data_IF_535549922020
#
_entry.id   IF_535549922020
#
_cell.length_a   1.000
_cell.length_b   1.000
_cell.length_c   1.000
_cell.angle_alpha   90.00
_cell.angle_beta   90.00
_cell.angle_gamma   90.00
#
_symmetry.space_group_name_H-M   'P 1'
#
loop_
_entity.id
_entity.type
_entity.pdbx_description
1 polymer ?
#
# COMPACT_ATOMS: atom_id res chain seq x y z
N UNK A 1 18.56 -6.02 44.09
CA UNK A 1 17.13 -5.55 43.28
C UNK A 1 16.94 -4.47 43.23
N UNK A 2 17.35 -3.72 41.95
CA UNK A 2 17.04 -2.78 41.33
C UNK A 2 15.55 -2.42 40.19
N UNK A 3 14.78 -2.49 40.51
CA UNK A 3 13.71 -2.52 39.18
C UNK A 3 13.62 -1.57 38.32
N UNK A 4 14.07 -1.95 37.22
CA UNK A 4 13.79 -0.55 36.12
C UNK A 4 12.55 -0.61 35.99
N UNK A 5 11.70 0.42 35.92
CA UNK A 5 10.42 0.47 35.17
C UNK A 5 10.76 1.79 33.85
N UNK A 6 10.55 0.76 33.02
CA UNK A 6 10.28 1.33 31.55
C UNK A 6 8.98 1.95 31.16
N UNK A 7 9.06 3.23 31.59
CA UNK A 7 7.77 3.95 31.28
C UNK A 7 8.00 4.10 29.90
N UNK A 8 7.31 3.51 28.62
CA UNK A 8 7.46 3.93 27.62
C UNK A 8 7.11 5.57 26.89
N UNK A 9 8.03 5.73 26.38
CA UNK A 9 7.63 7.44 26.45
C UNK A 9 6.28 7.74 25.39
N UNK A 10 5.49 8.38 25.91
CA UNK A 10 4.08 8.23 25.18
C UNK A 10 4.70 9.67 23.93
N UNK A 11 5.10 9.71 22.38
CA UNK A 11 5.50 11.14 21.74
C UNK A 11 4.19 10.80 21.54
N UNK A 12 3.75 12.11 21.84
CA UNK A 12 2.56 13.19 21.16
C UNK A 12 1.97 13.10 19.31
N UNK A 13 1.50 12.46 18.99
CA UNK A 13 1.39 12.74 17.69
C UNK A 13 1.25 14.16 17.15
N UNK A 14 2.14 14.80 16.84
CA UNK A 14 1.61 16.18 15.86
C UNK A 14 0.61 15.98 14.63
N UNK A 15 -0.04 16.79 14.69
CA UNK A 15 -0.88 16.35 13.32
C UNK A 15 -0.03 17.25 12.51
N UNK A 16 -0.07 15.84 11.39
CA UNK A 16 0.83 16.64 10.39
C UNK A 16 -0.41 16.75 8.92
N UNK A 17 -0.01 17.45 8.22
CA UNK A 17 -0.95 17.81 7.29
C UNK A 17 -0.34 17.18 6.09
N UNK A 18 -0.24 15.94 5.75
CA UNK A 18 0.43 15.22 4.79
C UNK A 18 -0.72 13.63 4.90
N UNK A 19 -1.60 13.00 3.44
CA UNK A 19 -1.84 12.13 3.73
C UNK A 19 -0.94 10.87 4.69
N UNK A 20 -1.60 10.05 5.20
CA UNK A 20 -0.99 8.94 6.06
C UNK A 20 -1.37 7.86 5.66
N UNK A 21 -0.49 7.02 5.23
CA UNK A 21 -0.19 5.54 5.13
C UNK A 21 -0.93 4.05 6.31
N UNK A 22 -1.73 3.96 6.36
CA UNK A 22 -1.86 2.72 7.37
C UNK A 22 -2.04 1.13 6.93
N UNK A 23 -1.90 0.29 7.35
CA UNK A 23 -2.24 -1.03 7.14
C UNK A 23 -3.64 -1.24 8.05
N UNK A 24 -4.65 -1.79 7.12
CA UNK A 24 -5.61 -2.04 7.62
C UNK A 24 -5.75 -3.97 7.75
N UNK A 25 -7.04 -4.04 9.04
CA UNK A 25 -7.41 -5.96 8.96
C UNK A 25 -9.03 -6.04 8.16
N UNK A 26 -8.55 -6.86 7.24
CA UNK A 26 -9.96 -6.71 6.81
C UNK A 26 -10.26 -8.19 7.67
N UNK A 27 -10.20 -8.17 8.89
CA UNK A 27 -11.50 -9.27 9.68
C UNK A 27 -12.27 -8.28 10.26
N UNK A 28 -11.86 -7.06 10.24
CA UNK A 28 -13.01 -6.21 10.54
C UNK A 28 -14.16 -5.75 10.32
N UNK A 29 -14.07 -5.58 8.75
CA UNK A 29 -15.08 -5.68 7.86
C UNK A 29 -16.13 -6.69 7.98
N UNK A 30 -16.26 -8.02 8.70
CA UNK A 30 -17.01 -8.88 8.52
C UNK A 30 -17.20 -9.77 9.83
N UNK A 31 -18.65 -10.30 10.07
CA UNK A 31 -18.78 -11.11 11.61
C UNK A 31 -17.48 -12.15 12.34
N UNK A 32 -17.13 -12.61 10.71
CA UNK A 32 -16.47 -14.07 10.78
C UNK A 32 -15.47 -13.91 9.94
N UNK A 33 -14.28 -14.85 10.24
CA UNK A 33 -13.48 -15.21 9.10
C UNK A 33 -13.46 -16.90 9.05
N UNK A 34 -13.36 -17.61 7.37
CA UNK A 34 -13.45 -18.84 7.55
C UNK A 34 -12.75 -19.21 6.35
N UNK A 35 -11.05 -19.85 7.51
CA UNK A 35 -10.55 -20.49 6.44
C UNK A 35 -10.73 -21.35 5.22
N UNK A 36 -11.77 -22.42 6.01
CA UNK A 36 -12.07 -24.14 5.31
C UNK A 36 -12.95 -23.58 4.49
N UNK A 37 -13.84 -22.57 3.93
CA UNK A 37 -15.04 -22.05 3.09
C UNK A 37 -14.29 -21.14 2.42
N UNK A 38 -12.95 -20.35 2.33
CA UNK A 38 -12.56 -19.53 1.58
C UNK A 38 -12.59 -19.90 -0.40
N UNK A 39 -12.31 -21.13 -0.65
CA UNK A 39 -12.88 -21.58 -1.87
C UNK A 39 -14.27 -21.80 -2.58
N UNK A 40 -15.13 -21.36 -1.40
CA UNK A 40 -16.48 -21.74 -1.84
C UNK A 40 -16.95 -21.05 -2.33
N UNK A 41 -17.62 -20.62 -3.31
CA UNK A 41 -18.73 -20.04 -4.20
C UNK A 41 -19.84 -18.73 -2.62
N UNK A 42 -20.36 -19.39 -1.90
CA UNK A 42 -20.74 -18.87 -0.81
C UNK A 42 -20.21 -17.62 -0.46
N UNK A 43 -18.91 -18.12 0.15
CA UNK A 43 -17.74 -16.91 0.41
C UNK A 43 -17.69 -15.64 -0.17
N UNK A 44 -17.77 -15.88 -1.34
CA UNK A 44 -17.62 -14.79 -2.09
C UNK A 44 -18.44 -13.19 -1.68
N UNK A 45 -19.49 -13.17 -0.86
CA UNK A 45 -19.54 -12.09 -0.48
C UNK A 45 -18.92 -11.28 0.47
N UNK A 46 -18.43 -12.90 1.77
CA UNK A 46 -17.83 -12.00 2.77
C UNK A 46 -16.49 -12.26 2.08
N UNK A 47 -15.37 -12.30 1.10
CA UNK A 47 -14.31 -11.79 0.59
C UNK A 47 -14.49 -10.85 -0.12
N UNK A 48 -15.61 -10.24 -0.98
CA UNK A 48 -15.92 -9.26 -1.18
C UNK A 48 -15.82 -7.93 -0.25
N UNK A 49 -16.58 -8.48 0.56
CA UNK A 49 -16.53 -6.93 1.86
C UNK A 49 -15.23 -6.95 2.29
N UNK A 50 -14.40 -7.76 2.77
CA UNK A 50 -12.77 -7.88 3.10
C UNK A 50 -11.77 -7.12 2.11
N UNK A 51 -11.92 -7.83 1.05
CA UNK A 51 -11.54 -6.80 -0.52
C UNK A 51 -11.47 -5.24 -0.49
N UNK A 52 -13.05 -4.92 -0.52
CA UNK A 52 -13.69 -3.53 -0.18
C UNK A 52 -13.14 -2.98 0.73
N UNK A 53 -12.92 -3.33 1.94
CA UNK A 53 -11.82 -2.46 3.43
C UNK A 53 -10.85 -2.00 2.83
N UNK A 54 -10.42 -3.10 2.55
CA UNK A 54 -8.49 -3.12 2.01
C UNK A 54 -8.45 -2.09 1.03
N UNK A 55 -9.07 -1.96 -0.23
CA UNK A 55 -8.79 -0.97 -1.24
C UNK A 55 -9.46 0.18 -1.05
N UNK A 56 -10.39 0.30 0.06
CA UNK A 56 -11.23 1.72 0.11
C UNK A 56 -9.95 2.07 1.17
N UNK A 57 -9.26 1.67 2.08
CA UNK A 57 -8.85 2.38 3.26
C UNK A 57 -7.35 2.36 2.95
N UNK A 58 -6.85 1.75 2.20
CA UNK A 58 -5.24 1.44 1.63
C UNK A 58 -5.03 1.62 0.24
N UNK A 59 -6.58 1.66 -0.86
CA UNK A 59 -6.22 2.28 -2.21
C UNK A 59 -5.36 3.48 -2.55
N UNK A 60 -4.50 3.22 -3.70
CA UNK A 60 -4.71 2.24 -4.43
C UNK A 60 -3.28 1.25 -3.75
N UNK A 61 -3.72 -0.12 -4.21
CA UNK A 61 -3.34 -1.40 -3.15
C UNK A 61 -2.77 -2.31 -4.18
N UNK A 62 -1.61 -2.60 -4.50
CA UNK A 62 -0.80 -4.16 -4.58
C UNK A 62 -1.69 -5.27 -5.07
N UNK A 63 -2.02 -5.82 -5.63
CA UNK A 63 -2.51 -7.41 -6.25
C UNK A 63 -2.08 -8.44 -4.84
N UNK A 64 -0.83 -8.01 -4.44
CA UNK A 64 0.40 -9.08 -3.80
C UNK A 64 0.44 -8.60 -2.72
N UNK A 65 0.17 -7.31 -2.72
CA UNK A 65 -0.03 -6.74 -1.30
C UNK A 65 -1.72 -6.97 -0.65
N UNK A 66 -2.67 -6.68 -1.37
CA UNK A 66 -4.28 -7.18 -0.64
C UNK A 66 -4.26 -8.87 -0.62
N UNK A 67 -3.25 -9.50 -1.63
CA UNK A 67 -3.66 -11.25 -1.28
C UNK A 67 -2.76 -11.39 -0.27
N UNK A 68 -1.84 -10.71 0.38
CA UNK A 68 -0.82 -11.16 1.40
C UNK A 68 -2.20 -10.33 2.78
N UNK A 69 -2.80 -9.26 3.06
CA UNK A 69 -3.79 -9.27 3.74
C UNK A 69 -5.17 -9.92 3.60
N UNK A 70 -5.60 -10.37 3.13
CA UNK A 70 -6.22 -11.19 3.27
C UNK A 70 -5.86 -12.57 3.57
N UNK A 71 -4.63 -13.27 3.06
CA UNK A 71 -4.09 -14.59 3.62
C UNK A 71 -3.87 -14.45 5.02
N UNK A 72 -3.23 -13.03 5.64
CA UNK A 72 -3.44 -13.13 6.94
C UNK A 72 -4.18 -13.12 7.96
N UNK A 73 -5.43 -12.17 7.13
CA UNK A 73 -6.82 -12.61 8.05
C UNK A 73 -7.37 -13.98 8.06
N UNK A 74 -7.13 -14.68 7.27
CA UNK A 74 -6.83 -16.08 7.19
C UNK A 74 -6.52 -17.26 8.06
N UNK A 75 -5.02 -16.51 9.08
CA UNK A 75 -4.19 -17.11 9.30
C UNK A 75 -3.61 -17.97 8.29
N UNK A 76 -3.22 -17.81 7.64
CA UNK A 76 -2.10 -18.78 6.70
C UNK A 76 -0.95 -17.56 6.78
N UNK A 77 0.30 -18.40 6.62
CA UNK A 77 1.30 -17.79 6.68
C UNK A 77 2.20 -17.79 5.22
N UNK A 78 1.69 -17.85 4.16
CA UNK A 78 2.01 -17.90 3.06
C UNK A 78 0.76 -17.54 1.92
N UNK A 79 0.79 -16.89 1.41
CA UNK A 79 0.25 -16.71 -0.10
C UNK A 79 0.28 -17.61 -1.32
N UNK A 80 -0.37 -18.76 -1.07
CA UNK A 80 0.18 -19.26 -2.54
C UNK A 80 -0.84 -18.88 -3.88
N UNK A 81 -0.48 -19.57 -4.99
CA UNK A 81 -1.17 -18.75 -6.25
C UNK A 81 -2.28 -18.84 -6.03
N UNK A 82 -3.12 -19.68 -5.87
CA UNK A 82 -4.64 -20.04 -5.25
C UNK A 82 -5.49 -18.74 -4.86
N UNK A 83 -4.70 -18.26 -3.40
CA UNK A 83 -5.34 -17.60 -2.79
C UNK A 83 -5.29 -16.09 -3.18
N UNK A 84 -4.09 -15.83 -4.61
CA UNK A 84 -3.80 -14.69 -4.98
C UNK A 84 -4.55 -14.71 -6.23
N UNK A 85 -5.02 -15.78 -7.33
CA UNK A 85 -5.51 -15.72 -8.36
C UNK A 85 -7.30 -15.07 -7.72
N UNK A 86 -8.06 -16.11 -6.48
CA UNK A 86 -8.60 -15.43 -6.17
C UNK A 86 -9.27 -14.56 -5.60
N UNK A 87 -8.32 -14.41 -5.14
CA UNK A 87 -8.34 -12.09 -4.05
C UNK A 87 -8.76 -11.40 -5.72
N UNK A 88 -7.60 -11.60 -6.60
CA UNK A 88 -7.53 -10.53 -8.45
C UNK A 88 -8.63 -10.86 -8.85
N UNK A 89 -9.06 -12.51 -8.67
CA UNK A 89 -10.74 -11.98 -9.58
C UNK A 89 -11.65 -11.16 -9.04
N UNK A 90 -11.84 -11.51 -7.65
CA UNK A 90 -12.59 -10.73 -7.03
C UNK A 90 -12.48 -9.41 -7.26
N UNK A 91 -11.64 -9.21 -6.89
CA UNK A 91 -11.08 -7.77 -6.87
C UNK A 91 -11.25 -7.11 -8.51
N UNK A 92 -10.79 -7.71 -9.21
CA UNK A 92 -11.16 -7.02 -10.60
C UNK A 92 -12.31 -6.97 -10.81
N UNK A 93 -13.63 -8.19 -10.65
CA UNK A 93 -14.71 -7.68 -10.68
C UNK A 93 -15.57 -6.57 -10.08
N UNK A 94 -14.86 -6.32 -8.82
CA UNK A 94 -15.62 -4.89 -8.23
C UNK A 94 -15.15 -3.57 -8.09
N UNK A 95 -13.40 -3.49 -8.28
CA UNK A 95 -12.65 -2.13 -8.47
C UNK A 95 -11.85 -1.82 -10.07
N UNK A 96 -11.88 -0.54 -9.86
CA UNK A 96 -11.04 -0.09 -10.99
C UNK A 96 -9.60 -0.84 -10.50
N UNK A 97 -8.76 -1.03 -11.56
CA UNK A 97 -7.44 -1.18 -11.87
C UNK A 97 -6.57 -1.38 -12.58
N UNK A 98 -5.89 -0.63 -12.15
CA UNK A 98 -4.30 -0.36 -13.36
C UNK A 98 -2.90 -1.47 -13.48
N UNK A 99 -2.21 -2.01 -14.51
CA UNK A 99 -1.57 -2.80 -14.72
C UNK A 99 -0.36 -2.57 -14.73
N UNK A 100 0.54 -2.43 -14.01
CA UNK A 100 1.84 -2.03 -14.01
C UNK A 100 3.22 -2.96 -14.07
N UNK A 101 3.44 -3.17 -15.68
CA UNK A 101 4.57 -3.79 -16.26
C UNK A 101 5.41 -3.73 -14.59
N UNK A 102 5.83 -5.35 -14.55
CA UNK A 102 7.13 -5.55 -13.84
C UNK A 102 7.00 -5.69 -12.44
N UNK A 103 5.70 -4.98 -12.10
CA UNK A 103 5.40 -4.96 -10.62
C UNK A 103 3.80 -6.00 -10.49
N UNK A 104 2.80 -5.69 -11.00
CA UNK A 104 1.15 -6.80 -11.03
C UNK A 104 0.38 -5.28 -11.03
N UNK A 105 -1.04 -5.54 -10.64
CA UNK A 105 -2.20 -4.52 -10.59
C UNK A 105 -2.20 -4.25 -9.04
N UNK A 106 -2.55 -3.02 -9.77
CA UNK A 106 -3.01 -2.21 -8.45
C UNK A 106 -4.65 -2.15 -8.64
N UNK A 107 -5.37 -2.09 -7.53
CA UNK A 107 -6.75 -1.80 -7.14
C UNK A 107 -6.91 -0.12 -6.61
N UNK A 108 -8.13 0.31 -7.25
CA UNK A 108 -8.62 1.88 -6.83
C UNK A 108 -9.56 1.82 -5.24
N UNK A 109 -9.26 2.78 -5.16
CA UNK A 109 -10.50 2.99 -4.11
C UNK A 109 -11.89 3.52 -4.84
N UNK A 110 -13.00 3.12 -4.67
CA UNK A 110 -14.51 3.68 -4.77
C UNK A 110 -14.21 5.38 -5.07
N UNK A 111 -13.75 5.53 -4.12
CA UNK A 111 -14.19 7.12 -3.92
C UNK A 111 -13.07 8.28 -4.87
N UNK A 112 -12.17 7.18 -5.20
CA UNK A 112 -10.89 7.60 -6.44
C UNK A 112 -10.51 7.39 -7.56
N UNK A 113 -11.15 8.04 -8.76
CA UNK A 113 -11.61 7.78 -9.89
C UNK A 113 -9.72 7.13 -10.48
N UNK A 114 -9.54 5.88 -11.08
CA UNK A 114 -7.82 6.47 -11.46
C UNK A 114 -7.67 7.24 -12.21
N UNK A 115 -8.01 8.20 -13.24
CA UNK A 115 -7.26 9.86 -13.66
C UNK A 115 -6.91 10.55 -12.57
N UNK A 116 -6.99 10.50 -11.19
CA UNK A 116 -6.84 11.32 -9.74
C UNK A 116 -5.39 10.80 -9.74
N UNK A 117 -4.69 12.06 -9.27
CA UNK A 117 -3.11 11.73 -9.01
C UNK A 117 -3.55 11.97 -7.24
N UNK A 118 -3.37 10.75 -6.41
CA UNK A 118 -3.46 10.35 -5.51
C UNK A 118 -2.18 10.89 -4.87
N UNK A 119 -1.97 11.81 -3.58
CA UNK A 119 -0.83 12.46 -3.20
C UNK A 119 -0.45 11.23 -2.43
N UNK A 120 0.96 11.63 -1.92
CA UNK A 120 1.87 10.29 -1.53
C UNK A 120 1.68 10.25 0.10
N UNK A 121 1.35 9.14 0.42
CA UNK A 121 0.88 8.85 1.77
C UNK A 121 1.84 8.24 2.78
N UNK A 122 2.57 8.46 3.46
CA UNK A 122 3.49 8.72 4.03
C UNK A 122 3.26 7.75 5.26
N UNK A 123 4.33 6.78 5.68
CA UNK A 123 4.52 5.60 7.00
C UNK A 123 3.52 6.23 8.27
N UNK A 124 2.63 6.08 8.69
CA UNK A 124 1.85 6.45 10.34
C UNK A 124 3.04 5.75 11.17
N UNK A 125 3.54 4.92 10.82
CA UNK A 125 4.08 4.19 11.92
C UNK A 125 5.37 3.23 11.25
N UNK A 126 6.45 2.95 11.74
CA UNK A 126 7.18 2.18 11.45
C UNK A 126 7.11 0.42 10.76
N UNK A 127 5.47 0.12 10.82
CA UNK A 127 4.49 -1.25 10.97
C UNK A 127 3.96 -0.94 9.11
N UNK A 128 3.40 0.26 9.44
CA UNK A 128 3.18 1.26 8.13
C UNK A 128 4.35 1.62 6.65
N UNK A 129 5.49 1.01 6.92
CA UNK A 129 6.40 0.99 5.91
C UNK A 129 6.21 0.12 4.61
N UNK A 130 6.06 0.60 3.13
CA UNK A 130 6.04 0.34 2.35
C UNK A 130 7.13 0.34 1.42
N UNK A 131 6.98 -1.04 0.46
CA UNK A 131 8.49 -0.84 -0.57
C UNK A 131 7.87 0.22 -1.29
N UNK A 132 8.72 0.66 -2.30
CA UNK A 132 8.39 1.59 -3.62
C UNK A 132 8.04 0.75 -4.37
N UNK A 133 8.28 -0.67 -4.49
CA UNK A 133 7.33 -1.48 -5.33
C UNK A 133 5.91 -1.61 -4.91
N UNK A 134 5.51 -1.34 -4.37
CA UNK A 134 4.40 -1.50 -3.46
C UNK A 134 3.12 -0.11 -3.59
N UNK A 135 4.41 0.83 -3.78
CA UNK A 135 3.37 2.17 -4.54
C UNK A 135 3.21 2.23 -6.03
N UNK A 136 1.88 2.97 -6.27
CA UNK A 136 1.63 3.09 -7.45
C UNK A 136 2.45 4.08 -8.38
N UNK A 137 2.68 4.16 -9.34
CA UNK A 137 3.39 5.39 -10.18
C UNK A 137 3.01 7.04 -10.09
N UNK A 138 1.47 6.89 -9.86
CA UNK A 138 1.08 8.18 -9.27
C UNK A 138 1.25 8.27 -8.20
N UNK A 139 1.12 7.83 -7.11
CA UNK A 139 1.51 8.23 -5.43
C UNK A 139 3.16 8.79 -5.39
N UNK A 140 3.76 7.71 -6.82
CA UNK A 140 5.66 8.31 -6.75
C UNK A 140 5.19 9.17 -6.79
N UNK A 141 4.88 9.84 -8.15
CA UNK A 141 4.73 11.15 -9.29
C UNK A 141 4.82 12.57 -8.21
N UNK A 142 3.23 12.02 -7.50
CA UNK A 142 3.21 13.19 -6.97
C UNK A 142 4.08 13.30 -5.62
N UNK A 143 4.80 12.28 -5.24
CA UNK A 143 6.06 12.80 -4.21
C UNK A 143 7.57 13.43 -5.26
N UNK A 144 7.08 13.03 -6.40
CA UNK A 144 8.54 13.54 -7.12
C UNK A 144 8.26 14.91 -7.15
N UNK A 145 6.90 14.85 -7.89
CA UNK A 145 6.82 16.62 -7.97
C UNK A 145 6.83 17.60 -6.52
N UNK A 146 6.65 16.91 -5.51
CA UNK A 146 6.36 17.58 -4.31
C UNK A 146 8.06 17.88 -3.58
N UNK A 147 8.92 16.99 -4.11
CA UNK A 147 10.34 17.10 -3.98
C UNK A 147 11.01 17.95 -5.16
N UNK A 148 10.81 18.03 -6.35
CA UNK A 148 10.97 19.31 -7.09
C UNK A 148 10.62 20.57 -6.80
N UNK A 149 9.19 20.25 -6.31
CA UNK A 149 8.44 21.78 -5.81
C UNK A 149 10.09 22.47 -4.73
N UNK A 150 10.30 21.69 -3.79
CA UNK A 150 11.46 21.92 -2.80
C UNK A 150 12.97 22.44 -3.37
N UNK A 151 13.20 22.43 -4.55
CA UNK A 151 14.11 22.45 -5.56
C UNK A 151 15.24 21.44 -5.63
N UNK A 152 14.78 20.08 -5.26
CA UNK A 152 15.69 19.31 -5.63
C UNK A 152 15.63 18.73 -7.08
N UNK A 153 16.77 18.26 -7.48
CA UNK A 153 17.13 17.89 -9.08
C UNK A 153 18.19 16.73 -9.14
N UNK A 154 17.89 15.89 -10.84
CA UNK A 154 18.86 14.93 -10.92
C UNK A 154 18.84 13.77 -9.59
N UNK A 155 20.32 13.01 -9.51
CA UNK A 155 20.26 12.41 -8.50
C UNK A 155 20.11 12.49 -7.20
N UNK A 156 20.04 13.84 -6.33
CA UNK A 156 19.12 14.87 -5.06
C UNK A 156 18.15 14.62 -5.41
N UNK A 157 17.01 14.47 -6.05
CA UNK A 157 15.58 14.58 -6.44
C UNK A 157 15.74 12.81 -5.66
N UNK A 158 16.24 11.79 -6.54
CA UNK A 158 16.45 10.45 -6.34
C UNK A 158 15.99 10.01 -4.88
N UNK A 159 17.58 10.97 -4.28
CA UNK A 159 17.66 10.68 -2.78
C UNK A 159 16.79 11.93 -1.74
N UNK A 160 16.33 12.48 -2.24
CA UNK A 160 15.04 12.86 -1.55
C UNK A 160 13.77 12.32 -1.44
N UNK A 161 13.27 11.86 -2.34
CA UNK A 161 12.19 10.69 -2.76
C UNK A 161 12.64 9.48 -2.04
N UNK A 162 13.51 8.72 -2.12
CA UNK A 162 13.77 7.71 -1.07
C UNK A 162 13.72 8.06 0.38
N UNK A 163 14.04 9.05 0.67
CA UNK A 163 14.66 9.19 2.14
C UNK A 163 13.07 10.13 2.74
N UNK A 164 12.35 11.03 1.88
CA UNK A 164 10.75 10.54 1.87
C UNK A 164 9.73 10.10 2.06
N UNK A 165 9.75 8.95 1.02
CA UNK A 165 9.57 7.03 1.51
C UNK A 165 9.79 6.59 2.77
N UNK A 166 10.68 6.88 3.15
CA UNK A 166 11.63 5.97 4.57
C UNK A 166 12.68 5.14 4.51
N UNK A 167 12.81 5.31 2.25
CA UNK A 167 13.86 4.16 2.39
C UNK A 167 15.17 4.45 2.95
N UNK A 168 15.98 4.01 3.86
CA UNK A 168 17.00 4.48 4.40
C UNK A 168 18.40 3.47 3.66
N UNK A 169 18.02 2.54 2.84
CA UNK A 169 18.54 2.39 1.61
C UNK A 169 18.13 1.57 0.06
N UNK A 170 18.19 2.43 -0.49
CA UNK A 170 18.07 2.58 -1.84
C UNK A 170 18.39 1.30 -2.85
N UNK A 171 17.68 0.23 -2.70
CA UNK A 171 17.67 -0.92 -3.82
C UNK A 171 17.51 -0.50 -5.38
N UNK A 172 18.57 -1.09 -6.03
CA UNK A 172 18.11 -0.96 -7.35
C UNK A 172 16.38 -1.26 -8.31
N UNK A 173 15.88 -1.86 -7.96
CA UNK A 173 14.31 -1.25 -7.97
C UNK A 173 13.42 -0.41 -7.50
N UNK A 174 13.91 -0.58 -6.68
CA UNK A 174 13.23 1.12 -5.85
C UNK A 174 14.08 2.58 -6.37
N UNK A 175 15.01 2.17 -6.86
CA UNK A 175 15.55 4.03 -7.81
C UNK A 175 14.85 3.28 -9.49
N UNK A 176 14.72 2.57 -9.53
CA UNK A 176 14.24 2.24 -11.06
C UNK A 176 12.90 2.70 -11.27
N UNK A 177 12.29 2.87 -10.13
CA UNK A 177 10.23 3.06 -9.73
C UNK A 177 10.63 4.68 -9.83
N UNK A 178 11.38 5.40 -9.01
CA UNK A 178 11.66 6.39 -8.99
C UNK A 178 12.22 7.31 -9.98
N UNK A 179 12.85 6.80 -10.37
CA UNK A 179 13.50 7.04 -12.23
C UNK A 179 12.35 7.01 -12.98
N UNK A 180 10.90 5.98 -13.11
CA UNK A 180 9.94 5.97 -13.88
C UNK A 180 8.82 7.27 -13.82
N UNK A 181 8.78 7.36 -12.10
CA UNK A 181 7.95 8.26 -11.87
C UNK A 181 8.51 9.99 -12.46
N UNK A 182 9.60 10.25 -12.42
CA UNK A 182 10.21 11.28 -12.75
C UNK A 182 10.24 11.49 -14.38
N UNK A 183 10.48 10.92 -15.19
CA UNK A 183 9.71 10.62 -16.55
C UNK A 183 8.48 11.02 -16.80
N UNK A 184 7.49 10.34 -15.61
CA UNK A 184 6.44 10.45 -15.69
C UNK A 184 5.57 11.91 -15.73
N UNK A 185 6.65 12.58 -14.74
CA UNK A 185 6.24 14.53 -14.30
C UNK A 185 6.24 14.76 -15.55
N UNK A 186 7.12 14.46 -16.52
CA UNK A 186 7.97 15.56 -17.39
C UNK A 186 6.79 15.02 -18.71
N UNK A 187 6.09 14.28 -18.77
CA UNK A 187 5.07 13.85 -19.84
C UNK A 187 3.67 14.67 -19.13
#
# INVERSE_FOLDING_TARGET
MATVDAAAEYVPYAPVDYPVYRETDPAQAVEGVSPDQFFESAYTPILQDMISHVVNEEGPVLDSVLARRIARAHGWVCTGARIRDRVDQVARAHFSSHDEEQLGTFFWPTHLPPEASPSFRRPGDDDSMRSLTEVCLQELAALVSEMQAKGHVADALIQAVAREAGVSKLAHAGRLRIEKAVRHCGE
#
